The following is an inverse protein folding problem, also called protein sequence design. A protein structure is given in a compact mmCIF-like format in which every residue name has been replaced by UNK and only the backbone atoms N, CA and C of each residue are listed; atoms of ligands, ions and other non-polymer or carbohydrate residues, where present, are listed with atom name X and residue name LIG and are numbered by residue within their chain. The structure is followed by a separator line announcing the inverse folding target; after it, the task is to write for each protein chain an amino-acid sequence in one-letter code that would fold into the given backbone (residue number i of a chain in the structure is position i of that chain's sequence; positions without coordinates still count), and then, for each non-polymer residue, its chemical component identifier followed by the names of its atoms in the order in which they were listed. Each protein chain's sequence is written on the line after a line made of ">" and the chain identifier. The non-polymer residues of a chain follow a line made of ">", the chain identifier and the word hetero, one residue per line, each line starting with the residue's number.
data_IF_937012101796
#
_entry.id   IF_937012101796
#
_cell.length_a   1.000
_cell.length_b   1.000
_cell.length_c   1.000
_cell.angle_alpha   90.00
_cell.angle_beta   90.00
_cell.angle_gamma   90.00
#
_symmetry.space_group_name_H-M   'P 1'
#
loop_
_entity.id
_entity.type
_entity.pdbx_description
1 polymer ?
#
# COMPACT_ATOMS: atom_id res chain seq x y z
N UNK A 1 -0.21 -29.65 23.26
CA UNK A 1 0.27 -28.55 23.78
C UNK A 1 0.96 -28.07 22.19
N UNK A 2 0.02 -27.70 21.32
CA UNK A 2 0.42 -27.31 20.03
C UNK A 2 1.19 -25.50 19.97
N UNK A 3 2.47 -26.53 19.78
CA UNK A 3 3.63 -25.38 19.25
C UNK A 3 3.57 -24.71 18.26
N UNK A 4 2.86 -23.86 18.17
CA UNK A 4 2.62 -22.94 16.91
C UNK A 4 4.41 -22.71 15.95
N UNK A 5 4.79 -23.87 15.27
CA UNK A 5 5.91 -23.75 14.72
C UNK A 5 5.48 -22.81 13.49
N UNK A 6 5.51 -21.35 13.89
CA UNK A 6 5.58 -19.92 13.50
C UNK A 6 7.31 -19.55 12.79
N UNK A 7 7.36 -20.34 11.63
CA UNK A 7 9.17 -20.41 11.12
C UNK A 7 9.20 -18.69 10.85
N UNK A 8 10.60 -18.77 11.42
CA UNK A 8 10.99 -16.77 11.45
C UNK A 8 11.88 -16.92 10.13
N UNK A 9 12.30 -16.24 9.70
CA UNK A 9 13.01 -15.90 8.58
C UNK A 9 13.75 -14.31 8.40
N UNK A 10 14.55 -14.11 8.01
CA UNK A 10 15.64 -12.90 8.41
C UNK A 10 16.15 -12.40 7.09
N UNK A 11 15.76 -11.06 6.65
CA UNK A 11 16.21 -10.39 5.87
C UNK A 11 17.40 -9.20 6.30
N UNK A 12 18.63 -9.04 5.80
CA UNK A 12 19.76 -7.73 5.94
C UNK A 12 20.53 -7.31 4.67
N UNK A 13 20.75 -5.96 4.51
CA UNK A 13 21.56 -5.58 3.54
C UNK A 13 22.91 -6.37 3.21
N UNK A 14 23.34 -7.22 4.57
CA UNK A 14 24.80 -7.30 4.64
C UNK A 14 24.35 -9.20 4.31
N UNK A 15 23.18 -9.76 4.11
CA UNK A 15 23.18 -11.24 3.89
C UNK A 15 23.49 -11.77 2.74
N UNK A 16 23.21 -12.86 2.35
CA UNK A 16 23.52 -13.73 1.04
C UNK A 16 21.83 -14.66 0.83
N UNK A 17 21.65 -14.45 -0.34
CA UNK A 17 20.59 -15.14 -0.85
C UNK A 17 20.51 -16.81 -0.94
N UNK A 18 21.82 -17.07 -1.22
CA UNK A 18 22.09 -18.38 -0.43
C UNK A 18 22.08 -18.80 0.88
N UNK A 19 22.09 -17.84 1.65
CA UNK A 19 21.93 -18.66 3.07
C UNK A 19 20.35 -19.41 3.34
N UNK A 20 19.95 -19.76 4.50
CA UNK A 20 18.87 -20.56 5.03
C UNK A 20 17.97 -19.40 5.63
N UNK A 21 18.27 -18.22 5.77
CA UNK A 21 17.37 -17.15 6.32
C UNK A 21 17.13 -16.99 7.64
N UNK A 22 18.43 -17.81 7.86
CA UNK A 22 17.99 -17.75 9.84
C UNK A 22 18.80 -15.83 10.28
N UNK A 23 18.61 -16.13 11.49
CA UNK A 23 18.88 -14.77 12.58
C UNK A 23 20.58 -14.57 12.00
N UNK A 24 21.42 -15.62 12.06
CA UNK A 24 22.75 -15.32 11.71
C UNK A 24 23.23 -15.65 10.36
N UNK A 25 22.53 -16.02 9.87
CA UNK A 25 22.78 -16.21 8.47
C UNK A 25 21.51 -15.60 7.30
N UNK A 26 21.26 -14.41 7.20
CA UNK A 26 20.01 -13.86 6.84
C UNK A 26 20.06 -13.90 4.75
N UNK A 27 19.13 -13.54 4.72
CA UNK A 27 18.81 -13.64 3.22
C UNK A 27 19.66 -12.32 3.01
N UNK A 28 20.00 -11.58 1.83
CA UNK A 28 20.27 -10.33 1.25
C UNK A 28 18.89 -9.44 1.04
N UNK A 29 18.03 -10.52 0.23
CA UNK A 29 16.84 -9.35 -0.32
C UNK A 29 15.67 -9.82 0.01
N UNK A 30 14.66 -8.69 -0.06
CA UNK A 30 13.66 -8.90 0.56
C UNK A 30 12.44 -9.77 -0.76
N UNK A 31 12.96 -9.70 -1.89
CA UNK A 31 12.07 -10.51 -2.97
C UNK A 31 12.50 -11.93 -2.49
N UNK A 32 13.70 -12.71 -2.48
CA UNK A 32 14.05 -13.65 -1.79
C UNK A 32 12.82 -14.37 -0.89
N UNK A 33 12.80 -13.10 0.48
CA UNK A 33 11.93 -14.16 1.25
C UNK A 33 10.80 -14.10 0.83
N UNK A 34 10.24 -13.02 0.27
CA UNK A 34 8.64 -12.99 0.14
C UNK A 34 8.12 -13.78 -1.25
N UNK A 35 9.17 -15.12 -1.91
CA UNK A 35 9.08 -15.95 -2.88
C UNK A 35 9.48 -17.23 -2.31
N UNK A 36 10.12 -17.49 -0.81
CA UNK A 36 10.49 -18.77 -0.44
C UNK A 36 9.42 -18.86 0.67
N UNK A 37 9.43 -18.27 1.60
CA UNK A 37 8.22 -18.37 2.68
C UNK A 37 7.27 -19.03 2.49
N UNK A 38 6.48 -19.91 3.19
CA UNK A 38 5.31 -20.42 2.95
C UNK A 38 4.11 -19.60 4.43
N UNK A 39 2.74 -20.49 4.01
CA UNK A 39 1.80 -19.45 5.39
C UNK A 39 2.14 -19.97 6.90
N UNK A 40 1.74 -18.83 7.35
CA UNK A 40 2.46 -18.47 9.08
C UNK A 40 3.78 -17.84 9.35
N UNK A 41 4.58 -18.15 7.99
CA UNK A 41 6.14 -17.28 8.45
C UNK A 41 5.99 -15.74 8.80
N UNK A 42 6.79 -15.52 9.63
CA UNK A 42 7.44 -14.25 9.90
C UNK A 42 8.15 -14.14 8.89
N UNK A 43 8.62 -12.70 8.12
CA UNK A 43 9.66 -12.45 7.33
C UNK A 43 9.92 -10.77 8.27
N UNK A 44 11.33 -10.89 9.12
CA UNK A 44 12.08 -10.15 9.45
C UNK A 44 12.73 -9.19 8.61
N UNK A 45 12.80 -7.76 8.74
CA UNK A 45 13.78 -7.33 7.87
C UNK A 45 14.52 -6.55 8.63
N UNK A 46 15.75 -6.59 8.75
CA UNK A 46 16.54 -5.68 9.41
C UNK A 46 17.11 -4.25 8.78
N UNK A 47 17.46 -3.63 9.79
CA UNK A 47 17.15 -2.53 9.34
C UNK A 47 18.17 -1.61 8.17
N UNK A 48 17.83 -0.98 7.65
CA UNK A 48 19.03 -0.37 5.88
C UNK A 48 18.18 -0.50 5.06
N UNK A 49 18.74 0.46 3.92
CA UNK A 49 18.18 0.66 2.73
C UNK A 49 18.19 -0.43 1.98
N UNK A 50 16.98 -0.86 1.10
CA UNK A 50 16.88 -1.80 0.50
C UNK A 50 16.07 -1.33 -1.16
N UNK A 51 16.90 -1.50 -2.18
CA UNK A 51 17.05 -1.01 -3.45
C UNK A 51 16.00 -1.72 -4.49
N UNK A 52 14.62 -2.50 -3.67
CA UNK A 52 14.41 -3.59 -4.59
C UNK A 52 12.33 -3.06 -4.73
N UNK A 53 12.18 -3.71 -5.61
CA UNK A 53 10.68 -3.71 -6.44
C UNK A 53 10.31 -5.19 -5.58
N UNK A 54 9.50 -5.38 -5.16
CA UNK A 54 9.16 -6.02 -4.10
C UNK A 54 7.90 -6.52 -4.47
N UNK A 55 7.92 -8.09 -5.25
CA UNK A 55 6.69 -8.49 -5.71
C UNK A 55 6.59 -9.88 -4.47
N UNK A 56 5.39 -9.70 -4.03
CA UNK A 56 4.98 -10.89 -3.01
C UNK A 56 4.04 -11.83 -4.36
N UNK A 57 3.93 -13.25 -4.11
CA UNK A 57 3.71 -13.96 -4.69
C UNK A 57 3.52 -15.20 -4.31
N UNK A 58 3.62 -15.32 -2.43
CA UNK A 58 2.74 -16.47 -2.18
C UNK A 58 2.05 -15.86 -0.90
N UNK A 59 0.56 -16.45 -1.27
CA UNK A 59 -0.19 -16.12 -0.06
C UNK A 59 -0.49 -16.82 1.07
N UNK A 60 -0.50 -16.25 2.55
CA UNK A 60 -1.01 -16.97 3.57
C UNK A 60 -2.20 -18.05 3.47
N UNK A 61 -2.89 -18.18 4.63
CA UNK A 61 -4.17 -18.58 5.03
C UNK A 61 -5.15 -18.00 6.32
N UNK A 62 -6.36 -18.43 6.26
CA UNK A 62 -6.90 -17.61 7.30
C UNK A 62 -6.42 -17.90 8.81
N UNK A 63 -5.76 -19.03 9.05
CA UNK A 63 -4.98 -19.36 10.19
C UNK A 63 -3.43 -19.38 10.45
N UNK A 64 -3.21 -18.84 9.68
CA UNK A 64 -1.79 -18.51 9.13
C UNK A 64 -1.44 -17.52 8.29
N UNK A 65 -1.24 -16.32 8.16
CA UNK A 65 -1.07 -14.45 7.71
C UNK A 65 0.58 -15.07 7.68
N UNK A 66 1.10 -14.89 6.59
CA UNK A 66 2.32 -14.26 6.28
C UNK A 66 2.51 -13.18 6.78
N UNK A 67 3.74 -12.62 7.74
CA UNK A 67 3.87 -11.07 7.80
C UNK A 67 4.82 -10.91 7.79
N UNK A 68 5.12 -9.64 7.20
CA UNK A 68 6.52 -9.02 6.55
C UNK A 68 6.72 -7.87 7.73
N UNK A 69 7.48 -7.84 8.47
CA UNK A 69 7.89 -6.71 9.11
C UNK A 69 9.27 -6.20 9.38
N UNK A 70 9.66 -5.00 9.66
CA UNK A 70 10.53 -4.48 10.34
C UNK A 70 11.52 -5.33 11.60
N UNK A 71 12.82 -5.76 11.86
CA UNK A 71 13.18 -6.35 13.10
C UNK A 71 13.71 -5.64 14.08
N UNK A 72 13.25 -5.67 15.36
CA UNK A 72 13.05 -5.39 16.38
C UNK A 72 13.35 -3.47 16.29
N UNK A 73 11.96 -2.97 16.00
CA UNK A 73 11.69 -1.86 15.22
C UNK A 73 12.37 -0.74 14.37
N UNK A 74 13.86 -1.82 13.82
CA UNK A 74 14.79 -1.23 13.12
C UNK A 74 14.35 -0.21 11.97
N UNK A 75 14.96 0.58 11.55
CA UNK A 75 14.17 1.57 10.11
C UNK A 75 14.44 0.59 9.61
N UNK A 76 13.50 0.23 8.30
CA UNK A 76 14.06 0.06 7.06
C UNK A 76 13.33 0.68 6.43
N UNK A 77 14.15 0.90 5.28
CA UNK A 77 13.89 1.98 4.22
C UNK A 77 13.72 1.36 2.41
N UNK A 78 12.59 0.86 2.18
CA UNK A 78 12.34 0.25 0.66
C UNK A 78 12.55 1.39 -0.09
N UNK A 79 13.37 2.01 -1.08
CA UNK A 79 14.03 3.01 -1.94
C UNK A 79 13.65 2.88 -3.14
N UNK A 80 13.10 3.33 -3.93
CA UNK A 80 13.33 3.78 -5.55
C UNK A 80 14.31 4.24 -5.46
N UNK A 81 15.14 4.63 -5.20
CA UNK A 81 16.63 5.43 -5.78
C UNK A 81 16.21 6.48 -6.98
N UNK A 82 15.26 6.99 -6.57
CA UNK A 82 14.53 8.00 -7.66
C UNK A 82 14.40 7.93 -8.49
N UNK A 83 13.87 6.64 -9.12
CA UNK A 83 13.37 6.04 -10.39
C UNK A 83 11.63 6.11 -9.86
N UNK A 84 11.15 5.85 -11.13
CA UNK A 84 9.35 5.36 -10.85
C UNK A 84 9.62 3.93 -10.60
N UNK A 85 8.91 3.49 -9.43
CA UNK A 85 9.02 1.71 -9.45
C UNK A 85 7.49 1.98 -8.53
N UNK A 86 7.14 0.56 -8.63
CA UNK A 86 6.09 -0.15 -7.79
C UNK A 86 6.92 -0.52 -6.54
N UNK A 87 7.02 0.29 -5.50
CA UNK A 87 8.05 -0.78 -4.14
C UNK A 87 7.63 -2.02 -3.60
N UNK A 88 6.11 -2.08 -3.11
CA UNK A 88 5.68 -3.68 -2.82
C UNK A 88 4.20 -3.48 -3.42
N UNK A 89 4.44 -4.95 -4.41
CA UNK A 89 3.01 -5.64 -5.04
C UNK A 89 2.25 -6.81 -4.32
N UNK A 90 1.17 -6.21 -4.33
CA UNK A 90 0.67 -7.13 -3.36
C UNK A 90 -0.38 -7.95 -4.09
N UNK A 91 -0.45 -8.10 -5.59
CA UNK A 91 -1.86 -8.66 -6.83
C UNK A 91 -1.76 -9.87 -6.35
N UNK A 92 -2.88 -10.22 -6.08
CA UNK A 92 -3.82 -11.40 -6.03
C UNK A 92 -3.73 -12.58 -5.26
N UNK A 93 -2.73 -11.63 -4.05
CA UNK A 93 -2.37 -12.60 -3.12
C UNK A 93 -3.02 -12.33 -1.63
N UNK A 94 -3.32 -13.12 -0.28
CA UNK A 94 -4.20 -13.31 0.36
C UNK A 94 -3.76 -13.62 1.92
N UNK A 95 -4.10 -13.07 2.67
CA UNK A 95 -4.11 -13.38 4.07
C UNK A 95 -2.38 -12.90 4.69
N UNK A 96 -2.03 -11.63 4.04
CA UNK A 96 -0.85 -10.72 4.29
C UNK A 96 -0.89 -9.69 5.28
N UNK A 97 0.48 -9.88 5.88
CA UNK A 97 0.06 -8.77 6.76
C UNK A 97 1.94 -7.82 6.81
N UNK A 98 1.61 -6.61 6.50
CA UNK A 98 2.92 -5.79 6.10
C UNK A 98 3.02 -4.43 7.11
N UNK A 99 4.07 -4.30 7.78
CA UNK A 99 4.14 -3.66 9.32
C UNK A 99 5.61 -2.95 8.92
N UNK A 100 5.34 -1.51 9.43
CA UNK A 100 6.50 -0.69 10.08
C UNK A 100 7.77 -0.91 9.46
N UNK A 101 7.64 -1.10 7.99
CA UNK A 101 8.45 -0.25 6.89
C UNK A 101 8.23 0.88 6.33
N UNK A 102 9.03 1.60 5.52
CA UNK A 102 9.03 2.78 4.72
C UNK A 102 9.25 2.25 3.63
N UNK A 103 8.54 3.47 2.94
CA UNK A 103 8.47 2.97 1.32
C UNK A 103 8.66 4.84 0.73
N UNK A 104 9.62 4.90 0.14
CA UNK A 104 10.35 5.83 -0.25
C UNK A 104 11.15 5.96 -1.65
N UNK A 105 11.25 7.70 -1.91
CA UNK A 105 12.19 8.23 -2.84
C UNK A 105 11.89 7.48 -4.23
N UNK A 106 10.55 7.56 -4.44
CA UNK A 106 10.28 7.69 -5.86
C UNK A 106 10.56 8.72 -7.10
N UNK A 107 10.79 8.68 -8.37
CA UNK A 107 10.39 9.75 -9.04
C UNK A 107 10.00 9.69 -10.64
N UNK A 108 9.11 10.01 -10.91
CA UNK A 108 8.55 9.65 -12.25
C UNK A 108 6.61 8.91 -12.13
N UNK A 109 6.38 8.98 -13.05
CA UNK A 109 4.77 8.86 -13.14
C UNK A 109 4.77 6.99 -12.76
N UNK A 110 4.25 6.47 -12.71
CA UNK A 110 3.27 4.87 -11.77
C UNK A 110 4.20 4.51 -10.58
N UNK A 111 4.47 5.90 -9.86
CA UNK A 111 5.28 5.64 -8.93
C UNK A 111 4.41 4.66 -8.22
N UNK A 112 4.28 3.55 -6.93
CA UNK A 112 3.33 3.52 -6.17
C UNK A 112 4.16 2.69 -5.02
N UNK A 113 3.76 3.31 -3.88
CA UNK A 113 4.61 2.85 -2.32
C UNK A 113 4.07 1.11 -2.48
N UNK A 114 2.88 0.86 -1.93
CA UNK A 114 2.14 -0.35 -2.01
C UNK A 114 1.10 -0.31 -2.85
N UNK A 115 1.17 -1.30 -3.44
CA UNK A 115 0.17 -1.88 -4.43
C UNK A 115 -1.11 -2.63 -4.41
N UNK A 116 -2.10 -3.18 -3.64
CA UNK A 116 -3.29 -4.16 -3.66
C UNK A 116 -3.79 -4.23 -4.59
N UNK A 117 -3.84 -5.47 -5.78
CA UNK A 117 -4.54 -5.33 -6.74
C UNK A 117 -5.12 -6.86 -7.30
N UNK A 118 -5.58 -6.75 -8.41
CA UNK A 118 -5.55 -8.34 -9.36
C UNK A 118 -4.43 -8.84 -10.16
N UNK A 119 -4.55 -9.79 -10.34
CA UNK A 119 -3.65 -10.46 -11.47
C UNK A 119 -5.25 -10.77 -12.65
N UNK A 120 -4.67 -11.84 -13.51
CA UNK A 120 -5.85 -12.35 -14.28
C UNK A 120 -6.87 -12.96 -13.90
N UNK A 121 -6.69 -13.81 -12.66
CA UNK A 121 -7.56 -14.43 -12.37
C UNK A 121 -7.89 -14.57 -10.89
N UNK A 122 -6.99 -13.62 -10.26
CA UNK A 122 -6.99 -13.72 -8.82
C UNK A 122 -7.50 -12.03 -8.40
N UNK A 123 -8.05 -11.83 -7.42
CA UNK A 123 -8.14 -10.80 -6.57
C UNK A 123 -7.44 -11.27 -5.43
N UNK A 124 -6.93 -10.01 -4.73
CA UNK A 124 -6.10 -10.16 -3.37
C UNK A 124 -7.17 -9.89 -1.63
N UNK A 125 -6.94 -10.48 -0.85
CA UNK A 125 -7.72 -10.33 -0.12
C UNK A 125 -7.70 -10.55 0.92
N UNK A 126 -7.58 -10.35 2.20
CA UNK A 126 -7.42 -10.41 3.57
C UNK A 126 -5.90 -9.83 3.99
N UNK A 127 -5.62 -8.70 3.21
CA UNK A 127 -4.53 -7.81 3.47
C UNK A 127 -4.94 -6.29 4.38
N UNK A 128 -3.87 -6.87 5.65
CA UNK A 128 -3.14 -5.81 6.50
C UNK A 128 -1.80 -5.24 6.00
N UNK A 129 -2.26 -3.54 5.86
CA UNK A 129 -1.69 -2.28 5.96
C UNK A 129 -1.15 -1.51 7.09
N UNK A 130 -0.13 -1.97 7.97
CA UNK A 130 0.13 -1.34 9.44
C UNK A 130 1.16 -0.79 10.03
N UNK A 131 1.01 0.84 10.13
CA UNK A 131 2.13 1.06 11.16
C UNK A 131 3.68 1.39 9.78
N UNK A 132 3.12 1.33 8.46
CA UNK A 132 4.08 2.13 7.80
C UNK A 132 4.43 3.50 7.24
N UNK A 133 5.26 3.58 7.24
CA UNK A 133 6.11 5.21 6.04
C UNK A 133 5.65 5.50 5.06
N UNK A 134 4.85 6.04 4.03
CA UNK A 134 5.24 6.02 2.79
C UNK A 134 5.55 7.58 2.86
N UNK A 135 6.48 7.97 1.70
CA UNK A 135 7.20 9.36 1.46
C UNK A 135 7.58 9.70 0.27
N UNK A 136 8.03 10.91 0.37
CA UNK A 136 8.89 11.27 -1.00
C UNK A 136 8.07 10.45 -2.40
N UNK A 137 7.61 10.18 -2.90
CA UNK A 137 7.31 9.47 -3.63
C UNK A 137 6.45 10.76 -4.74
N UNK A 138 7.38 11.03 -5.75
CA UNK A 138 7.14 12.04 -6.59
C UNK A 138 6.80 11.60 -8.45
N UNK A 139 4.96 11.46 -8.76
CA UNK A 139 5.32 11.90 -9.88
C UNK A 139 5.59 12.48 -11.08
N UNK A 140 5.99 13.67 -10.46
CA UNK A 140 6.71 14.66 -11.23
C UNK A 140 7.40 15.71 -10.43
N UNK A 141 8.81 15.75 -10.25
CA UNK A 141 9.80 16.54 -9.40
C UNK A 141 9.60 18.14 -9.80
N UNK A 142 9.10 18.75 -10.66
CA UNK A 142 8.76 20.40 -11.22
C UNK A 142 7.33 20.49 -11.07
N UNK A 143 6.47 19.95 -11.06
CA UNK A 143 4.93 20.31 -10.82
C UNK A 143 4.11 21.46 -10.37
N UNK A 144 4.69 22.39 -11.56
CA UNK A 144 3.24 23.88 -11.51
C UNK A 144 2.34 23.35 -12.42
N UNK A 145 2.38 22.11 -12.93
CA UNK A 145 0.82 21.53 -14.15
C UNK A 145 1.31 20.66 -14.34
N UNK A 146 0.37 19.04 -13.92
CA UNK A 146 0.33 17.95 -14.29
C UNK A 146 -0.08 17.77 -15.61
N UNK A 147 1.10 17.14 -16.49
CA UNK A 147 0.30 16.29 -17.61
C UNK A 147 -0.11 15.44 -17.86
N UNK A 148 -0.89 15.11 -18.44
CA UNK A 148 -1.88 14.02 -18.95
C UNK A 148 -1.16 12.84 -18.29
N UNK A 149 -1.10 11.40 -17.86
CA UNK A 149 -0.98 10.33 -17.22
C UNK A 149 0.87 10.59 -16.28
N UNK A 150 0.26 11.29 -15.33
CA UNK A 150 0.91 11.59 -14.20
C UNK A 150 0.75 10.98 -12.90
N UNK A 151 0.90 10.10 -12.28
CA UNK A 151 0.62 9.15 -11.22
C UNK A 151 1.68 8.74 -10.32
N UNK A 152 1.49 9.19 -9.15
CA UNK A 152 2.20 8.34 -7.98
C UNK A 152 1.38 8.14 -6.69
N UNK A 153 1.07 6.63 -6.13
CA UNK A 153 -0.05 6.49 -5.17
C UNK A 153 0.94 6.08 -3.77
N UNK A 154 0.51 6.49 -2.58
CA UNK A 154 1.33 5.96 -1.99
C UNK A 154 0.60 4.49 -1.68
N UNK A 155 -0.65 4.21 -1.08
CA UNK A 155 -1.74 3.19 -0.93
C UNK A 155 -2.52 2.83 -1.92
N UNK A 156 -2.10 2.09 -2.82
CA UNK A 156 -3.27 1.78 -4.00
C UNK A 156 -4.13 0.32 -3.91
N UNK A 157 -5.22 0.35 -3.46
CA UNK A 157 -6.19 -0.76 -3.80
C UNK A 157 -6.94 -0.32 -5.30
N UNK A 158 -7.00 -1.38 -6.27
CA UNK A 158 -7.07 -1.50 -7.51
C UNK A 158 -8.01 -3.00 -8.10
N UNK A 159 -9.38 -2.60 -8.03
CA UNK A 159 -9.91 -4.18 -8.35
C UNK A 159 -10.57 -3.86 -9.68
N UNK A 160 -9.76 -5.02 -10.59
CA UNK A 160 -9.68 -4.91 -11.94
C UNK A 160 -10.71 -5.70 -12.38
N UNK A 161 -10.90 -7.20 -11.88
CA UNK A 161 -11.50 -8.44 -11.83
C UNK A 161 -13.17 -8.22 -12.28
N UNK A 162 -13.78 -8.05 -13.01
CA UNK A 162 -15.02 -7.89 -13.37
C UNK A 162 -16.03 -9.22 -12.46
N UNK A 163 -15.31 -10.45 -11.77
CA UNK A 163 -15.99 -11.24 -11.14
C UNK A 163 -15.47 -11.74 -9.99
N UNK A 164 -14.62 -11.06 -9.27
CA UNK A 164 -14.13 -11.24 -8.23
C UNK A 164 -13.71 -9.61 -7.66
N UNK A 165 -14.40 -9.84 -6.41
CA UNK A 165 -13.85 -8.14 -5.99
C UNK A 165 -12.36 -8.58 -4.89
N UNK A 166 -11.85 -7.53 -4.73
CA UNK A 166 -10.81 -7.23 -3.74
C UNK A 166 -12.25 -7.24 -2.61
N UNK A 167 -11.66 -7.79 -1.12
CA UNK A 167 -12.44 -7.53 -0.03
C UNK A 167 -10.94 -7.84 1.26
N UNK A 168 -11.86 -7.76 1.84
CA UNK A 168 -11.13 -7.54 3.90
C UNK A 168 -9.87 -6.59 3.67
N UNK A 169 -9.52 -5.22 2.95
CA UNK A 169 -8.67 -4.75 3.14
C UNK A 169 -8.65 -3.95 4.54
N UNK A 170 -7.51 -4.13 5.62
CA UNK A 170 -7.01 -3.09 6.34
C UNK A 170 -5.79 -1.94 5.89
N UNK A 171 -6.25 -0.52 6.05
CA UNK A 171 -5.07 0.22 5.86
C UNK A 171 -4.94 0.88 7.56
N UNK A 172 -4.16 0.66 8.38
CA UNK A 172 -4.40 1.58 9.42
C UNK A 172 -3.09 1.70 9.77
N UNK A 173 -3.02 3.11 10.75
CA UNK A 173 -1.93 3.42 11.28
C UNK A 173 -0.98 3.67 10.49
N UNK A 174 -0.92 4.13 9.41
CA UNK A 174 0.05 4.32 8.45
C UNK A 174 0.59 6.01 8.28
N UNK A 175 2.04 6.55 7.87
CA UNK A 175 1.69 7.57 8.10
C UNK A 175 2.30 8.10 6.04
N UNK A 176 1.46 8.88 5.48
CA UNK A 176 1.70 8.84 4.43
C UNK A 176 1.90 10.55 4.19
N UNK A 177 3.23 10.73 3.74
CA UNK A 177 3.48 12.17 3.59
C UNK A 177 4.77 12.62 2.80
N UNK A 178 4.57 14.16 2.68
CA UNK A 178 5.51 14.65 1.15
C UNK A 178 5.61 14.24 -0.24
N UNK A 179 4.53 13.33 -0.42
CA UNK A 179 4.05 12.91 -2.00
C UNK A 179 3.47 14.01 -2.59
N UNK A 180 3.66 13.84 -4.08
CA UNK A 180 3.58 14.83 -5.40
C UNK A 180 3.03 13.42 -6.07
N UNK A 181 1.30 13.23 -5.76
CA UNK A 181 0.90 12.04 -6.84
C UNK A 181 0.14 12.52 -7.70
N UNK A 182 0.45 13.25 -8.21
CA UNK A 182 0.03 13.89 -9.19
C UNK A 182 -1.47 13.55 -9.75
N UNK A 183 -1.92 12.69 -10.69
CA UNK A 183 -3.53 12.80 -10.55
C UNK A 183 -3.90 11.55 -9.88
N UNK A 184 -3.36 10.91 -8.91
CA UNK A 184 -3.76 9.99 -8.43
C UNK A 184 -3.59 10.24 -6.65
N UNK A 185 -4.35 9.42 -5.66
CA UNK A 185 -4.35 9.95 -4.10
C UNK A 185 -3.14 9.40 -2.95
N UNK A 186 -2.91 10.01 -2.40
CA UNK A 186 -2.14 9.50 -0.69
C UNK A 186 -2.46 7.89 -1.03
N UNK A 187 -4.12 7.62 -0.48
CA UNK A 187 -4.79 6.64 0.07
C UNK A 187 -6.12 6.44 -1.02
N UNK A 188 -5.77 5.47 -2.09
CA UNK A 188 -7.19 4.94 -2.67
C UNK A 188 -7.46 3.34 -2.68
N UNK A 189 -8.85 3.71 -3.19
CA UNK A 189 -9.42 2.58 -3.18
C UNK A 189 -10.58 2.58 -4.25
N UNK A 190 -9.91 1.90 -5.74
CA UNK A 190 -10.98 2.10 -6.82
C UNK A 190 -11.62 0.64 -7.19
N UNK A 191 -12.55 0.57 -8.29
CA UNK A 191 -12.68 -0.10 -9.15
C UNK A 191 -13.22 -1.26 -8.16
N UNK A 192 -14.04 -2.92 -8.37
CA UNK A 192 -14.25 -3.54 -7.93
C UNK A 192 -13.79 -4.01 -6.27
N UNK A 193 -13.75 -3.30 -5.71
CA UNK A 193 -13.76 -3.74 -4.28
C UNK A 193 -14.69 -3.64 -3.32
N UNK A 194 -14.85 -4.53 -2.59
CA UNK A 194 -16.15 -4.97 -1.38
C UNK A 194 -15.67 -5.04 -0.05
N UNK A 195 -15.32 -4.55 0.73
CA UNK A 195 -15.02 -4.10 2.05
C UNK A 195 -13.93 -3.63 2.29
N UNK A 196 -13.53 -2.77 3.21
CA UNK A 196 -12.37 -2.08 3.26
C UNK A 196 -12.56 -1.12 4.94
N UNK A 197 -11.45 -1.34 5.49
CA UNK A 197 -11.77 -0.33 6.86
C UNK A 197 -9.87 1.04 6.26
N UNK A 198 -10.22 2.09 6.24
CA UNK A 198 -9.09 2.58 6.73
C UNK A 198 -9.13 3.40 7.62
N UNK A 199 -8.17 2.87 8.36
CA UNK A 199 -8.68 3.90 9.70
C UNK A 199 -6.97 4.43 10.56
N UNK A 200 -7.08 5.35 11.23
CA UNK A 200 -5.81 6.21 12.49
C UNK A 200 -4.85 6.30 11.31
N UNK A 201 -4.53 6.74 10.22
CA UNK A 201 -3.93 6.85 9.47
C UNK A 201 -3.78 8.64 9.20
N UNK A 202 -2.28 8.57 8.99
CA UNK A 202 -1.95 10.15 9.16
C UNK A 202 -1.73 10.78 7.53
N UNK A 203 -2.34 11.14 6.96
CA UNK A 203 -1.74 11.80 6.14
C UNK A 203 -1.22 13.34 5.47
N UNK A 204 -0.64 13.70 5.27
CA UNK A 204 0.19 15.03 5.28
C UNK A 204 0.81 15.61 4.55
N UNK A 205 0.88 16.56 4.08
CA UNK A 205 1.60 17.37 2.64
C UNK A 205 1.88 16.48 1.13
N UNK A 206 0.44 16.05 0.85
CA UNK A 206 0.25 15.44 -0.46
C UNK A 206 -0.41 16.13 -1.37
N UNK A 207 0.15 15.44 -2.75
CA UNK A 207 -0.54 16.76 -3.76
C UNK A 207 -1.69 15.66 -4.03
N UNK A 208 -2.90 16.31 -4.60
CA UNK A 208 -4.08 15.98 -4.90
C UNK A 208 -5.22 15.40 -3.50
N UNK A 209 -5.61 14.17 -3.63
CA UNK A 209 -6.21 13.91 -2.63
C UNK A 209 -5.33 12.65 -1.45
N UNK A 210 -6.13 13.17 0.10
CA UNK A 210 -5.89 12.34 0.76
C UNK A 210 -5.80 11.18 0.96
N UNK A 211 -7.37 10.57 0.83
CA UNK A 211 -7.81 9.78 1.28
C UNK A 211 -9.12 9.94 0.49
N UNK A 212 -8.92 8.44 -1.09
CA UNK A 212 -10.44 8.42 -1.98
C UNK A 212 -10.89 6.86 -2.12
N UNK A 213 -12.21 6.76 -2.03
CA UNK A 213 -13.00 5.79 -1.94
C UNK A 213 -13.47 6.21 -3.73
N UNK A 214 -13.20 5.22 -4.83
CA UNK A 214 -14.18 5.43 -6.11
C UNK A 214 -14.51 4.66 -7.05
N UNK A 215 -15.13 4.88 -8.13
CA UNK A 215 -16.00 4.31 -8.74
C UNK A 215 -16.30 4.72 -10.16
N UNK A 216 -16.76 3.61 -11.45
CA UNK A 216 -17.11 4.29 -12.47
C UNK A 216 -16.10 5.01 -13.25
N UNK A 217 -14.44 4.31 -12.78
CA UNK A 217 -13.60 5.33 -13.83
C UNK A 217 -13.32 4.18 -15.00
N UNK A 218 -14.16 2.55 -14.75
CA UNK A 218 -13.28 1.63 -15.73
C UNK A 218 -12.52 0.90 -15.64
N UNK A 219 -12.10 1.05 -14.33
CA UNK A 219 -10.80 -0.03 -13.37
C UNK A 219 -11.39 -1.53 -13.92
N UNK A 220 -12.56 -1.78 -13.12
CA UNK A 220 -13.68 -2.86 -13.84
C UNK A 220 -14.16 -2.57 -14.96
N UNK A 221 -14.76 -3.54 -15.78
CA UNK A 221 -14.95 -3.53 -17.24
C UNK A 221 -16.55 -3.52 -16.69
N UNK A 222 -17.31 -4.10 -15.74
CA UNK A 222 -18.64 -4.10 -15.09
C UNK A 222 -19.04 -2.96 -14.65
N UNK A 223 -19.84 -2.40 -15.27
CA UNK A 223 -20.35 -1.34 -14.45
C UNK A 223 -21.22 -1.11 -13.09
N UNK A 224 -21.64 -2.29 -13.16
CA UNK A 224 -22.45 -3.37 -11.27
C UNK A 224 -20.80 -2.68 -10.51
N UNK A 225 -20.00 -3.74 -10.80
CA UNK A 225 -19.25 -3.61 -10.14
C UNK A 225 -17.83 -2.83 -9.97
N UNK A 226 -17.88 -1.85 -10.83
CA UNK A 226 -16.72 -0.50 -10.98
C UNK A 226 -16.90 0.30 -9.53
N UNK A 227 -16.92 0.21 -8.83
CA UNK A 227 -16.71 1.19 -7.75
C UNK A 227 -16.24 -0.05 -6.27
N UNK A 228 -16.02 1.15 -5.35
CA UNK A 228 -15.58 0.74 -4.14
C UNK A 228 -16.95 0.83 -2.72
N UNK A 229 -16.89 -0.22 -2.55
CA UNK A 229 -18.18 -0.40 -1.41
C UNK A 229 -18.43 -1.01 -0.17
N UNK A 230 -18.79 -0.71 0.77
CA UNK A 230 -18.99 -1.45 2.16
C UNK A 230 -17.60 -0.77 2.87
N UNK A 231 -17.28 0.34 3.04
CA UNK A 231 -15.92 0.39 3.68
C UNK A 231 -16.34 1.09 4.68
N UNK A 232 -15.31 1.62 5.90
CA UNK A 232 -15.54 2.35 6.59
C UNK A 232 -13.93 3.41 6.40
N UNK A 233 -14.36 4.29 6.54
CA UNK A 233 -13.02 5.25 6.74
C UNK A 233 -12.91 6.58 8.34
N UNK A 234 -12.35 5.96 9.02
CA UNK A 234 -12.74 6.65 10.36
C UNK A 234 -11.25 6.59 11.16
N UNK A 235 -10.96 7.79 11.86
CA UNK A 235 -10.09 7.75 12.71
C UNK A 235 -8.70 8.00 11.78
N UNK A 236 -8.87 9.12 10.49
CA UNK A 236 -7.39 9.46 10.33
C UNK A 236 -7.45 11.18 10.53
N UNK A 237 -6.49 11.27 10.44
CA UNK A 237 -5.68 12.79 10.28
C UNK A 237 -5.19 12.80 9.23
N UNK A 238 -6.18 14.15 8.07
CA UNK A 238 -5.77 14.37 6.48
C UNK A 238 -5.50 15.63 6.63
N UNK A 239 -4.38 16.13 5.96
CA UNK A 239 -3.89 17.81 5.99
C UNK A 239 -3.10 18.13 4.95
N UNK A 240 -3.14 19.24 4.88
CA UNK A 240 -2.35 20.05 3.58
C UNK A 240 -2.20 18.64 2.64
N UNK A 241 -3.05 18.77 1.82
CA UNK A 241 -3.51 17.73 0.26
C UNK A 241 -3.99 18.73 -0.42
N UNK A 242 -3.34 19.05 -1.68
CA UNK A 242 -3.02 20.34 -2.15
C UNK A 242 -2.94 19.95 -3.23
N UNK A 243 -3.76 20.23 -4.66
CA UNK A 243 -3.18 20.42 -5.92
C UNK A 243 -2.49 21.08 -6.70
N UNK A 244 -1.70 21.24 -7.06
CA UNK A 244 -0.74 22.86 -8.01
C UNK A 244 -1.96 23.09 -9.44
N UNK A 245 -2.70 22.04 -9.53
CA UNK A 245 -3.66 22.88 -11.40
C UNK A 245 -5.10 23.16 -10.54
N UNK A 246 -5.78 22.06 -9.98
CA UNK A 246 -6.98 22.40 -8.99
C UNK A 246 -7.10 21.26 -8.01
N UNK A 247 -7.89 21.99 -6.97
CA UNK A 247 -8.64 21.12 -6.06
C UNK A 247 -7.01 20.66 -5.63
N UNK A 248 -7.97 19.39 -4.53
CA UNK A 248 -7.21 18.76 -3.17
C UNK A 248 -7.83 18.36 -2.62
N UNK A 249 -8.86 17.29 -2.29
CA UNK A 249 -9.62 17.38 -0.95
C UNK A 249 -8.62 16.39 0.05
N UNK A 250 -9.12 16.16 1.51
CA UNK A 250 -8.91 15.77 2.59
C UNK A 250 -9.44 14.43 2.23
N UNK A 251 -10.67 14.12 2.21
CA UNK A 251 -11.05 12.75 2.52
C UNK A 251 -12.15 13.39 1.25
N UNK A 252 -12.20 11.87 0.25
CA UNK A 252 -13.08 11.95 -1.29
C UNK A 252 -14.01 10.78 -1.63
N UNK A 253 -15.06 11.29 -1.80
CA UNK A 253 -16.03 9.92 -2.20
C UNK A 253 -15.99 10.19 -3.31
N UNK A 254 -15.79 9.21 -4.64
CA UNK A 254 -16.57 9.37 -6.01
C UNK A 254 -17.04 8.55 -6.48
N UNK A 255 -18.33 8.16 -6.44
CA UNK A 255 -18.71 7.23 -7.17
C UNK A 255 -18.61 5.43 -6.30
N UNK A 256 -18.05 6.21 -5.50
CA UNK A 256 -18.33 4.76 -4.07
C UNK A 256 -19.90 4.46 -3.43
N UNK A 257 -19.82 3.44 -2.81
CA UNK A 257 -21.52 3.11 -2.17
C UNK A 257 -21.13 2.56 -0.80
N UNK A 258 -22.18 2.97 -0.04
CA UNK A 258 -22.40 2.07 1.28
C UNK A 258 -20.70 2.52 2.64
N UNK A 259 -20.36 3.83 2.23
CA UNK A 259 -18.91 3.96 2.83
C UNK A 259 -19.25 4.88 4.11
N UNK A 260 -18.67 4.24 5.32
CA UNK A 260 -19.01 4.86 6.70
C UNK A 260 -17.90 5.86 6.58
N UNK A 261 -18.10 7.66 6.87
CA UNK A 261 -16.87 8.33 7.33
C UNK A 261 -17.32 8.44 8.48
N UNK A 262 -16.45 8.87 8.98
CA UNK A 262 -16.41 8.98 10.64
C UNK A 262 -15.36 9.39 11.87
N UNK A 263 -15.18 10.55 12.75
CA UNK A 263 -14.33 10.65 13.45
C UNK A 263 -12.96 11.36 13.15
N UNK A 264 -13.05 11.42 11.59
CA UNK A 264 -11.53 11.90 11.10
C UNK A 264 -11.40 13.34 11.41
N UNK A 265 -10.26 13.72 11.38
CA UNK A 265 -9.75 15.09 11.52
C UNK A 265 -9.25 15.56 10.20
N UNK A 266 -10.05 16.04 9.46
CA UNK A 266 -9.94 17.01 8.06
C UNK A 266 -9.62 18.68 7.98
N UNK A 267 -8.11 18.86 8.02
CA UNK A 267 -8.09 20.39 8.17
C UNK A 267 -6.80 21.22 6.98
N UNK A 268 -7.10 22.00 6.65
CA UNK A 268 -5.95 22.75 5.46
C UNK A 268 -5.69 22.06 4.25
N UNK A 269 -6.91 21.06 4.14
CA UNK A 269 -6.56 20.91 2.48
C UNK A 269 -7.44 21.70 1.43
N UNK A 270 -7.59 21.59 0.06
CA UNK A 270 -8.18 22.69 -0.86
C UNK A 270 -9.26 22.82 -0.74
N UNK A 271 -10.16 21.30 -0.73
CA UNK A 271 -11.44 20.93 0.09
C UNK A 271 -11.58 20.44 1.23
N UNK A 272 -12.63 20.08 2.06
CA UNK A 272 -12.79 19.38 3.07
C UNK A 272 -12.70 17.84 3.50
#
# INVERSE_FOLDING_TARGET
>A
MCIRDRSEYYVSTTGNDENPGTLTSPWRTIQKAVTTVTPGCVVNIMGGTYYEEIKVTVSGTADKYIVIKNYNDEEVIISGNNKPRELMNLNGVSYIKVKGLTFADCLGSYSVGIKISTTSDEASHHIEIESNTIRNLYANATATVYPPNVYAGGITVAGYLDSKAIHDIIIRENTVKDCRTGWTEAISVTGNVDGFLITKNVVTNTGNIGIDASGHWGISKNPATDFARNGVISENHVSYCKSPVEGGAGIYLDGSSNILVEKNISHNNVYG
#
